data_IF_412133589673
#
_entry.id   IF_412133589673
#
_cell.length_a   1.000
_cell.length_b   1.000
_cell.length_c   1.000
_cell.angle_alpha   90.00
_cell.angle_beta   90.00
_cell.angle_gamma   90.00
#
_symmetry.space_group_name_H-M   'P 1'
#
loop_
_entity.id
_entity.type
_entity.pdbx_description
1 polymer ?
#
# COMPACT_ATOMS: atom_id res chain seq x y z
N UNK A 1 -15.33 19.63 10.85
CA UNK A 1 -15.83 18.41 11.91
C UNK A 1 -15.90 17.28 10.92
N UNK A 2 -16.87 17.25 10.02
CA UNK A 2 -17.01 16.11 9.06
C UNK A 2 -15.88 15.39 8.34
N UNK A 3 -15.26 16.57 7.43
CA UNK A 3 -14.60 16.53 6.52
C UNK A 3 -12.98 16.28 7.53
N UNK A 4 -12.56 16.82 8.46
CA UNK A 4 -11.49 16.56 9.37
C UNK A 4 -11.44 15.20 10.21
N UNK A 5 -12.69 14.22 10.24
CA UNK A 5 -13.01 13.22 10.64
C UNK A 5 -12.55 12.56 9.64
N UNK A 6 -13.12 12.43 8.38
CA UNK A 6 -13.15 11.78 7.35
C UNK A 6 -11.44 11.63 6.60
N UNK A 7 -11.18 12.95 7.16
CA UNK A 7 -9.23 12.93 6.49
C UNK A 7 -8.66 11.98 7.47
N UNK A 8 -9.08 12.32 8.48
CA UNK A 8 -8.26 11.39 9.54
C UNK A 8 -8.31 10.01 9.37
N UNK A 9 -9.23 9.48 9.22
CA UNK A 9 -10.03 7.65 8.53
C UNK A 9 -9.38 7.36 7.46
N UNK A 10 -9.11 8.25 6.13
CA UNK A 10 -8.79 8.17 5.21
C UNK A 10 -7.28 7.75 5.56
N UNK A 11 -6.31 8.75 6.09
CA UNK A 11 -4.81 8.96 6.29
C UNK A 11 -4.82 7.95 6.85
N UNK A 12 -5.39 7.07 8.38
CA UNK A 12 -5.22 6.04 8.92
C UNK A 12 -5.40 4.70 7.70
N UNK A 13 -6.17 4.71 6.49
CA UNK A 13 -6.55 3.53 5.50
C UNK A 13 -5.15 3.58 4.88
N UNK A 14 -4.29 5.45 4.13
CA UNK A 14 -3.15 4.94 3.80
C UNK A 14 -1.81 4.63 4.05
N UNK A 15 -1.85 4.72 5.59
CA UNK A 15 -1.10 4.14 6.35
C UNK A 15 -0.73 2.50 6.52
N UNK A 16 -1.64 2.17 6.86
CA UNK A 16 -2.22 0.70 6.72
C UNK A 16 -1.99 -0.20 5.29
N UNK A 17 -2.01 0.72 4.29
CA UNK A 17 -2.24 0.02 3.07
C UNK A 17 -0.46 0.30 2.52
N UNK A 18 -0.14 1.44 3.47
CA UNK A 18 1.65 1.28 3.07
C UNK A 18 2.51 0.38 3.62
N UNK A 19 2.02 0.16 4.90
CA UNK A 19 2.69 -1.05 5.73
C UNK A 19 2.57 -2.25 4.88
N UNK A 20 1.08 -2.51 4.37
CA UNK A 20 1.29 -3.62 4.22
C UNK A 20 1.86 -3.69 2.67
N UNK A 21 1.98 -2.98 1.84
CA UNK A 21 2.85 -2.98 0.61
C UNK A 21 4.32 -2.99 1.03
N UNK A 22 5.27 -2.56 1.95
CA UNK A 22 6.26 -2.43 2.70
C UNK A 22 6.49 -4.20 3.07
N UNK A 23 5.57 -4.84 4.14
CA UNK A 23 5.47 -6.17 4.13
C UNK A 23 5.49 -7.21 3.36
N UNK A 24 4.38 -7.05 2.25
CA UNK A 24 4.49 -7.98 1.40
C UNK A 24 5.44 -7.77 0.06
N UNK A 25 6.32 -6.80 -0.33
CA UNK A 25 7.57 -6.58 -0.70
C UNK A 25 8.43 -6.83 -0.05
N UNK A 26 9.20 -6.94 1.44
CA UNK A 26 10.08 -7.11 2.27
C UNK A 26 10.99 -5.79 1.94
N UNK A 27 10.16 -4.63 1.81
CA UNK A 27 11.13 -3.50 1.60
C UNK A 27 10.48 -2.19 1.50
N UNK A 28 11.02 -1.15 2.22
CA UNK A 28 10.62 0.28 2.78
C UNK A 28 10.04 1.20 1.47
N UNK A 29 9.26 1.88 1.30
CA UNK A 29 9.04 2.90 0.23
C UNK A 29 9.60 3.95 0.62
N UNK A 30 10.47 4.55 -0.11
CA UNK A 30 10.85 5.62 -0.28
C UNK A 30 10.49 6.95 -1.38
N UNK A 31 10.23 7.61 -1.29
CA UNK A 31 9.67 8.69 -1.88
C UNK A 31 11.23 8.95 -3.19
N UNK A 32 10.97 9.66 -4.46
CA UNK A 32 11.69 9.66 -5.79
C UNK A 32 12.22 11.05 -4.93
N UNK A 33 13.35 10.99 -4.42
CA UNK A 33 14.11 12.38 -4.20
C UNK A 33 14.54 13.20 -5.87
N UNK A 34 14.30 14.21 -5.60
CA UNK A 34 14.47 15.35 -6.90
C UNK A 34 15.98 15.71 -7.39
N UNK A 35 16.36 15.25 -8.42
CA UNK A 35 17.84 15.95 -9.16
C UNK A 35 18.90 14.67 -9.25
N UNK A 36 19.70 15.27 -9.82
CA UNK A 36 20.75 14.19 -10.14
C UNK A 36 22.06 13.80 -9.02
N UNK A 37 21.20 14.53 -7.64
CA UNK A 37 22.40 14.46 -6.36
C UNK A 37 21.71 13.90 -5.42
N UNK A 38 20.39 12.76 -5.87
CA UNK A 38 19.42 11.88 -4.99
C UNK A 38 20.48 10.78 -4.26
N UNK A 39 20.37 10.47 -3.39
CA UNK A 39 21.19 9.53 -2.36
C UNK A 39 20.77 7.73 -3.41
N UNK A 40 21.58 7.18 -3.54
CA UNK A 40 21.03 5.92 -4.16
C UNK A 40 20.47 5.17 -3.52
N UNK A 41 19.34 4.38 -4.01
CA UNK A 41 18.26 3.93 -3.69
C UNK A 41 19.07 2.58 -2.73
N UNK A 42 18.76 1.96 -2.03
CA UNK A 42 19.61 0.63 -1.23
C UNK A 42 18.14 -0.81 -1.72
N UNK A 43 18.40 -0.84 -2.51
CA UNK A 43 17.79 -1.87 -3.41
C UNK A 43 17.38 -3.17 -2.48
N UNK A 44 18.37 -3.67 -1.89
CA UNK A 44 18.13 -4.49 -0.53
C UNK A 44 16.88 -4.40 0.22
N UNK A 45 16.73 -3.59 0.98
CA UNK A 45 15.93 -3.00 1.37
C UNK A 45 14.79 -1.97 1.42
N UNK A 46 15.21 -1.34 0.25
CA UNK A 46 14.03 -0.05 -0.15
C UNK A 46 13.90 -0.29 -1.48
N UNK A 47 12.40 0.34 -1.86
CA UNK A 47 11.77 0.70 -3.58
C UNK A 47 11.20 1.78 -3.56
N UNK A 48 11.17 2.25 -4.74
CA UNK A 48 10.72 3.65 -4.84
C UNK A 48 9.14 3.52 -4.82
N UNK A 49 8.63 4.90 -4.43
CA UNK A 49 7.16 5.19 -4.56
C UNK A 49 6.63 5.45 -6.31
N UNK A 50 6.65 3.98 -7.12
CA UNK A 50 6.53 4.25 -8.18
C UNK A 50 5.08 4.27 -8.42
N UNK A 51 4.61 4.79 -9.49
CA UNK A 51 3.23 5.15 -10.02
C UNK A 51 2.49 3.73 -9.95
N UNK A 52 2.35 2.02 -10.04
CA UNK A 52 2.14 1.07 -9.99
C UNK A 52 2.18 1.05 -8.95
N UNK A 53 3.00 1.07 -7.60
CA UNK A 53 3.05 0.86 -6.41
C UNK A 53 2.08 1.68 -5.64
N UNK A 54 2.22 3.01 -6.12
CA UNK A 54 1.03 3.83 -5.66
C UNK A 54 -0.41 3.43 -5.90
N UNK A 55 -0.55 3.11 -7.32
CA UNK A 55 -1.75 2.13 -7.65
C UNK A 55 -2.32 1.20 -6.91
N UNK A 56 -0.98 0.24 -6.28
CA UNK A 56 -1.43 -1.08 -5.56
C UNK A 56 -2.05 -0.30 -3.86
N UNK A 57 -1.35 0.50 -3.39
CA UNK A 57 -2.20 1.59 -2.09
C UNK A 57 -3.14 2.15 -2.09
N UNK A 58 -3.53 2.73 -3.40
CA UNK A 58 -4.92 3.08 -3.48
C UNK A 58 -5.73 1.91 -3.53
N UNK A 59 -5.30 0.62 -4.49
CA UNK A 59 -6.71 -0.01 -4.57
C UNK A 59 -6.85 -0.86 -2.63
N UNK A 60 -5.86 -0.81 -2.45
CA UNK A 60 -6.04 -1.27 -0.37
C UNK A 60 -6.75 -0.34 0.28
N UNK A 61 -6.28 1.22 0.13
CA UNK A 61 -7.10 2.22 0.25
C UNK A 61 -8.77 1.81 -0.17
N UNK A 62 -9.22 1.56 -0.83
CA UNK A 62 -10.44 1.59 -1.60
C UNK A 62 -10.84 0.15 -0.73
N UNK A 63 -10.33 -1.08 -0.83
CA UNK A 63 -10.93 -1.99 0.00
C UNK A 63 -10.69 -1.94 1.49
N UNK A 64 -9.67 -0.76 2.37
CA UNK A 64 -10.26 -1.15 3.78
C UNK A 64 -11.61 -0.04 4.10
N UNK A 65 -11.62 1.19 3.03
CA UNK A 65 -12.73 1.82 3.39
C UNK A 65 -14.05 1.34 3.10
N UNK A 66 -14.03 0.42 2.06
CA UNK A 66 -15.48 -0.14 1.65
C UNK A 66 -15.53 -1.74 2.33
N UNK A 67 -14.88 -2.17 3.60
CA UNK A 67 -14.71 -3.17 4.14
C UNK A 67 -14.68 -3.30 5.53
N UNK A 68 -15.28 -2.31 6.26
CA UNK A 68 -14.51 -1.90 7.66
C UNK A 68 -15.30 -2.63 8.97
N UNK A 69 -15.58 -4.17 8.36
CA UNK A 69 -16.62 -4.77 9.15
C UNK A 69 -15.75 -6.15 9.04
N UNK A 70 -15.34 -6.77 9.75
CA UNK A 70 -14.98 -8.06 9.73
C UNK A 70 -16.33 -9.30 8.87
N UNK A 71 -15.67 -9.65 8.37
CA UNK A 71 -16.67 -10.30 7.16
C UNK A 71 -17.68 -11.27 8.32
N UNK A 72 -19.27 -10.62 7.78
CA UNK A 72 -20.01 -11.27 8.21
C UNK A 72 -19.86 -12.89 8.20
N UNK A 73 -19.74 -13.49 9.56
CA UNK A 73 -20.35 -15.04 9.40
C UNK A 73 -21.39 -15.63 8.54
N UNK A 74 -21.03 -16.05 7.34
CA UNK A 74 -21.68 -16.83 6.01
C UNK A 74 -21.69 -16.12 5.14
N UNK A 75 -20.67 -14.87 4.66
CA UNK A 75 -20.40 -13.89 3.83
C UNK A 75 -19.32 -14.70 3.00
N UNK A 76 -18.86 -14.61 1.99
CA UNK A 76 -17.68 -15.33 1.44
C UNK A 76 -16.20 -14.14 1.72
N UNK A 77 -15.54 -14.85 2.29
CA UNK A 77 -14.40 -14.18 2.45
C UNK A 77 -14.10 -12.88 1.62
N UNK A 78 -14.09 -11.77 1.77
CA UNK A 78 -13.02 -10.77 0.77
C UNK A 78 -11.72 -10.69 0.37
N UNK A 79 -11.42 -11.62 -0.54
CA UNK A 79 -10.31 -11.49 -1.07
C UNK A 79 -9.39 -10.43 -1.53
N UNK A 80 -8.47 -10.09 -1.22
CA UNK A 80 -7.44 -9.37 -1.35
C UNK A 80 -7.39 -8.81 -2.93
N UNK A 81 -7.51 -7.80 -3.28
CA UNK A 81 -7.92 -7.94 -5.17
C UNK A 81 -6.89 -7.81 -5.58
N UNK A 82 -7.10 -8.90 -6.55
CA UNK A 82 -6.52 -9.31 -7.69
C UNK A 82 -5.18 -8.58 -8.37
N UNK A 83 -5.38 -7.45 -8.33
CA UNK A 83 -4.96 -6.33 -9.10
C UNK A 83 -3.87 -5.93 -7.99
N UNK A 84 -4.15 -5.47 -6.93
CA UNK A 84 -2.91 -5.74 -5.76
C UNK A 84 -1.90 -6.47 -5.81
N UNK A 85 -1.99 -7.77 -5.78
CA UNK A 85 -1.25 -8.81 -6.13
C UNK A 85 0.00 -8.75 -7.28
N UNK A 86 -0.94 -8.74 -8.60
CA UNK A 86 -0.11 -8.69 -9.53
C UNK A 86 0.96 -7.49 -9.82
N UNK A 87 0.39 -6.21 -9.05
CA UNK A 87 1.21 -4.64 -9.29
C UNK A 87 2.52 -5.30 -8.38
N UNK A 88 2.28 -6.04 -7.40
CA UNK A 88 3.41 -6.02 -5.93
C UNK A 88 4.08 -7.26 -6.24
N UNK A 89 3.94 -8.38 -6.86
CA UNK A 89 4.65 -9.71 -7.24
C UNK A 89 5.80 -9.40 -7.59
N UNK A 90 6.21 -8.48 -8.91
CA UNK A 90 7.38 -8.68 -9.54
C UNK A 90 8.47 -8.09 -8.57
N UNK A 91 8.18 -7.03 -7.92
CA UNK A 91 8.79 -6.42 -6.40
C UNK A 91 9.08 -7.58 -4.82
N UNK A 92 9.02 -8.28 -5.17
CA UNK A 92 8.62 -8.91 -3.90
C UNK A 92 10.53 -9.66 -3.57
N UNK A 93 11.11 -9.45 -2.41
CA UNK A 93 12.16 -9.70 -2.22
C UNK A 93 11.75 -11.16 -1.57
N UNK A 94 12.64 -12.20 -1.84
CA UNK A 94 12.35 -13.51 -1.50
C UNK A 94 14.05 -13.67 -0.27
N UNK A 95 14.49 -12.80 -0.02
CA UNK A 95 15.45 -13.18 0.51
C UNK A 95 15.36 -14.31 1.92
#
# INVERSE_FOLDING_TARGET
MEHDEEDNLIQAYLDAARAHVEAFCDRTIVDPAPGPDAPPLDQATQMLLTKDVGQAILLLVGHYYNNREATVLGAAPVALPFGVEALLWPRRSFR
#
